data_IF_790393180149
#
_entry.id   IF_790393180149
#
_cell.length_a   1.000
_cell.length_b   1.000
_cell.length_c   1.000
_cell.angle_alpha   90.00
_cell.angle_beta   90.00
_cell.angle_gamma   90.00
#
_symmetry.space_group_name_H-M   'P 1'
#
loop_
_entity.id
_entity.type
_entity.pdbx_description
1 polymer ?
#
# COMPACT_ATOMS: atom_id res chain seq x y z
N UNK A 1 4.54 -17.19 26.02
CA UNK A 1 4.38 -15.60 24.73
C UNK A 1 3.85 -16.06 23.54
N UNK A 2 2.71 -15.25 23.25
CA UNK A 2 2.52 -15.92 21.73
C UNK A 2 4.08 -14.48 21.01
N UNK A 3 4.59 -15.20 19.96
CA UNK A 3 5.59 -14.55 18.99
C UNK A 3 4.17 -13.24 18.47
N UNK A 4 5.40 -12.04 19.04
CA UNK A 4 4.40 -10.81 18.21
C UNK A 4 4.68 -10.96 16.41
N UNK A 5 4.14 -10.76 16.02
CA UNK A 5 4.38 -9.98 14.16
C UNK A 5 5.35 -9.79 13.84
N UNK A 6 6.19 -9.22 15.23
CA UNK A 6 7.84 -9.11 15.21
C UNK A 6 8.78 -10.39 14.89
N UNK A 7 7.61 -11.66 14.75
CA UNK A 7 8.22 -13.01 15.30
C UNK A 7 9.41 -13.32 14.39
N UNK A 8 10.32 -13.03 13.11
CA UNK A 8 10.90 -13.50 12.86
C UNK A 8 10.93 -11.35 12.29
N UNK A 9 11.78 -10.92 12.86
CA UNK A 9 12.50 -9.25 12.96
C UNK A 9 13.46 -9.78 11.91
N UNK A 10 14.89 -10.82 12.89
CA UNK A 10 15.68 -10.97 12.20
C UNK A 10 15.77 -12.10 11.28
N UNK A 11 16.89 -11.70 10.55
CA UNK A 11 17.22 -12.43 9.17
C UNK A 11 18.33 -13.06 9.93
N UNK A 12 17.92 -14.80 9.58
CA UNK A 12 18.91 -16.29 9.89
C UNK A 12 18.98 -16.65 8.86
N UNK A 13 20.32 -17.73 8.87
CA UNK A 13 20.57 -18.63 8.03
C UNK A 13 19.59 -19.17 7.82
N UNK A 14 18.95 -19.72 9.28
CA UNK A 14 18.24 -21.25 9.34
C UNK A 14 16.67 -20.99 8.49
N UNK A 15 16.40 -19.52 8.82
CA UNK A 15 14.99 -18.99 8.35
C UNK A 15 15.00 -18.79 6.92
N UNK A 16 16.47 -18.07 6.16
CA UNK A 16 16.74 -18.04 4.64
C UNK A 16 16.64 -19.59 4.11
N UNK A 17 17.51 -20.52 4.42
CA UNK A 17 17.11 -21.70 4.27
C UNK A 17 15.54 -21.97 4.28
N UNK A 18 15.26 -21.81 5.01
CA UNK A 18 13.70 -22.68 4.99
C UNK A 18 12.86 -21.86 3.74
N UNK A 19 12.96 -20.28 3.48
CA UNK A 19 12.62 -19.73 2.54
C UNK A 19 12.86 -20.16 1.23
N UNK A 20 14.30 -20.85 1.05
CA UNK A 20 14.93 -21.13 -0.36
C UNK A 20 14.28 -22.65 -0.34
N UNK A 21 14.22 -23.24 0.70
CA UNK A 21 13.69 -24.72 0.53
C UNK A 21 11.85 -24.29 -0.10
N UNK A 22 11.08 -23.90 0.56
CA UNK A 22 9.87 -23.56 0.09
C UNK A 22 9.85 -22.99 -1.62
N UNK A 23 11.00 -22.10 -1.97
CA UNK A 23 10.98 -21.85 -2.96
C UNK A 23 10.95 -22.47 -4.31
N UNK A 24 12.10 -23.57 -4.07
CA UNK A 24 11.95 -24.44 -4.97
C UNK A 24 11.37 -25.67 -4.39
N UNK A 25 10.67 -26.19 -4.08
CA UNK A 25 9.31 -26.86 -3.60
C UNK A 25 8.02 -26.17 -4.47
N UNK A 26 7.71 -25.14 -4.40
CA UNK A 26 6.63 -24.42 -5.24
C UNK A 26 6.96 -24.21 -6.28
N UNK A 27 8.08 -24.00 -7.12
CA UNK A 27 8.83 -23.82 -8.15
C UNK A 27 8.64 -25.47 -9.60
N UNK A 28 8.81 -25.89 -8.06
CA UNK A 28 8.72 -27.48 -8.96
C UNK A 28 7.46 -27.85 -9.29
N UNK A 29 6.36 -27.43 -8.45
CA UNK A 29 5.15 -27.51 -8.67
C UNK A 29 4.36 -26.99 -9.72
N UNK A 30 4.83 -25.62 -10.08
CA UNK A 30 4.65 -24.86 -10.62
C UNK A 30 5.22 -25.13 -12.75
N UNK A 31 6.48 -25.37 -12.19
CA UNK A 31 6.55 -26.45 -13.62
C UNK A 31 5.96 -27.88 -14.15
N UNK A 32 5.39 -28.79 -12.68
CA UNK A 32 4.70 -29.58 -13.11
C UNK A 32 3.18 -29.15 -13.46
N UNK A 33 2.76 -27.90 -13.07
CA UNK A 33 1.62 -27.34 -13.78
C UNK A 33 1.33 -26.87 -15.14
N UNK A 34 2.78 -26.58 -15.22
CA UNK A 34 2.75 -25.47 -16.89
C UNK A 34 2.82 -26.69 -17.50
N UNK A 35 3.82 -27.81 -17.41
CA UNK A 35 3.78 -29.01 -18.26
C UNK A 35 2.51 -29.82 -18.47
N UNK A 36 1.79 -29.94 -17.35
CA UNK A 36 0.43 -30.32 -17.38
C UNK A 36 -0.40 -29.26 -18.30
N UNK A 37 -0.34 -28.02 -18.24
CA UNK A 37 -1.32 -26.98 -19.00
C UNK A 37 -0.83 -27.30 -20.40
N UNK A 38 0.37 -27.48 -20.98
CA UNK A 38 1.14 -27.78 -22.13
C UNK A 38 0.46 -28.75 -22.96
N UNK A 39 -0.32 -29.68 -22.05
CA UNK A 39 -1.29 -30.72 -22.68
C UNK A 39 -2.63 -30.38 -23.42
N UNK A 40 -3.00 -29.22 -22.72
CA UNK A 40 -4.52 -28.79 -22.95
C UNK A 40 -4.60 -27.61 -23.30
N UNK A 41 -3.92 -26.80 -23.22
CA UNK A 41 -4.09 -25.32 -24.37
C UNK A 41 -4.50 -25.39 -25.76
N UNK A 42 -5.27 -26.32 -26.60
CA UNK A 42 -5.28 -25.86 -27.74
C UNK A 42 -6.42 -24.91 -28.36
N UNK A 43 -6.28 -23.64 -27.50
CA UNK A 43 -7.04 -22.36 -28.10
C UNK A 43 -5.54 -21.43 -28.62
N UNK A 44 -5.28 -21.63 -29.34
CA UNK A 44 -5.03 -19.81 -30.20
C UNK A 44 -6.02 -19.13 -30.87
N UNK A 45 -5.81 -17.75 -30.34
CA UNK A 45 -6.43 -16.34 -31.04
C UNK A 45 -5.52 -15.63 -30.93
N UNK A 46 -5.18 -14.94 -32.25
CA UNK A 46 -4.09 -14.11 -32.58
C UNK A 46 -3.87 -12.62 -31.77
N UNK A 47 -2.84 -12.34 -31.28
CA UNK A 47 -2.48 -10.93 -30.97
C UNK A 47 -2.82 -9.67 -32.46
N UNK A 48 -4.23 -9.39 -32.07
CA UNK A 48 -3.99 -7.89 -33.03
C UNK A 48 -2.88 -7.00 -33.15
N UNK A 49 -1.90 -6.79 -34.02
CA UNK A 49 -1.19 -5.66 -34.20
C UNK A 49 -1.90 -5.05 -34.85
N UNK A 50 -2.17 -3.34 -34.42
CA UNK A 50 -2.16 -2.50 -35.03
C UNK A 50 -1.04 -1.28 -34.72
N UNK A 51 -0.65 -0.76 -35.95
CA UNK A 51 0.61 0.14 -35.91
C UNK A 51 -0.31 1.67 -35.71
N UNK A 52 0.42 2.49 -35.33
CA UNK A 52 0.57 3.54 -35.68
C UNK A 52 1.33 4.58 -34.58
N UNK A 53 2.60 4.70 -34.60
CA UNK A 53 3.66 6.05 -34.25
C UNK A 53 3.60 7.07 -33.39
N UNK A 54 4.60 6.80 -32.54
CA UNK A 54 5.17 8.06 -32.08
C UNK A 54 4.67 9.27 -31.30
N UNK A 55 5.60 9.31 -30.03
CA UNK A 55 6.36 9.07 -28.83
C UNK A 55 6.69 9.09 -27.75
N UNK A 56 7.17 9.55 -26.68
CA UNK A 56 9.02 9.50 -27.22
C UNK A 56 9.91 8.11 -26.14
N UNK A 57 10.83 7.76 -26.64
CA UNK A 57 11.26 6.84 -26.58
C UNK A 57 12.06 6.56 -25.24
N UNK A 58 11.93 5.62 -24.32
CA UNK A 58 13.11 6.13 -23.01
C UNK A 58 14.21 4.44 -23.50
N UNK A 59 15.39 5.20 -23.59
CA UNK A 59 16.25 3.95 -24.03
C UNK A 59 16.23 2.50 -23.47
N UNK A 60 15.58 1.47 -23.18
CA UNK A 60 15.66 0.57 -22.83
C UNK A 60 16.93 -0.12 -22.86
N UNK A 61 18.10 0.32 -23.82
CA UNK A 61 19.06 -0.60 -23.75
C UNK A 61 20.32 -0.18 -23.07
N UNK A 62 20.25 0.92 -21.87
CA UNK A 62 21.33 0.85 -20.52
C UNK A 62 20.12 0.75 -19.25
N UNK A 63 19.24 0.05 -19.26
CA UNK A 63 18.86 -0.92 -18.28
C UNK A 63 19.55 -1.93 -18.13
N UNK A 64 20.90 -2.36 -17.63
CA UNK A 64 21.67 -3.26 -17.49
C UNK A 64 20.95 -4.34 -15.92
N UNK A 65 19.68 -4.97 -16.61
CA UNK A 65 19.28 -6.18 -15.99
C UNK A 65 20.23 -7.34 -15.65
N UNK A 66 20.15 -7.91 -14.58
CA UNK A 66 21.35 -8.81 -14.54
C UNK A 66 21.07 -10.17 -15.12
N UNK A 67 21.53 -10.73 -15.66
CA UNK A 67 21.60 -11.95 -16.51
C UNK A 67 20.98 -13.27 -16.19
N UNK A 68 20.36 -13.57 -14.80
CA UNK A 68 19.52 -14.10 -14.40
C UNK A 68 18.06 -14.38 -15.11
N UNK A 69 17.13 -13.75 -16.25
CA UNK A 69 16.21 -14.18 -16.40
C UNK A 69 16.12 -14.38 -18.01
N UNK A 70 15.67 -16.09 -18.42
CA UNK A 70 15.97 -16.28 -19.66
C UNK A 70 14.71 -15.38 -20.35
N UNK A 71 14.87 -16.04 -21.91
CA UNK A 71 14.26 -15.06 -22.51
C UNK A 71 12.30 -15.03 -22.61
N UNK A 72 12.18 -16.76 -21.51
CA UNK A 72 10.70 -17.45 -21.76
C UNK A 72 10.27 -16.60 -20.40
N UNK A 73 10.62 -15.39 -19.12
CA UNK A 73 10.22 -14.85 -18.61
C UNK A 73 9.78 -13.80 -18.49
N UNK A 74 10.03 -12.95 -19.76
CA UNK A 74 9.69 -11.41 -20.14
C UNK A 74 8.33 -11.36 -20.47
N UNK A 75 7.71 -12.58 -21.20
CA UNK A 75 6.16 -12.24 -21.34
C UNK A 75 5.58 -12.63 -19.87
N UNK A 76 5.72 -12.44 -18.88
CA UNK A 76 5.67 -12.92 -17.31
C UNK A 76 5.57 -11.81 -16.54
N UNK A 77 6.12 -10.80 -17.25
CA UNK A 77 6.62 -9.73 -16.30
C UNK A 77 5.23 -8.23 -15.69
N UNK A 78 4.94 -8.53 -14.97
CA UNK A 78 3.48 -7.41 -14.63
C UNK A 78 2.69 -7.96 -14.93
N UNK A 79 1.73 -9.20 -15.31
CA UNK A 79 0.75 -10.23 -15.83
C UNK A 79 -0.72 -9.20 -14.81
N UNK A 80 -0.08 -9.19 -13.50
CA UNK A 80 -1.50 -8.85 -12.68
C UNK A 80 -1.78 -7.24 -12.69
N UNK A 81 -0.63 -6.50 -12.60
CA UNK A 81 -0.83 -4.81 -13.29
C UNK A 81 -1.52 -4.97 -14.19
N UNK A 82 -1.58 -5.61 -15.79
CA UNK A 82 -2.01 -5.53 -16.89
C UNK A 82 -3.16 -5.71 -16.63
N UNK A 83 -3.68 -7.28 -16.08
CA UNK A 83 -5.00 -7.74 -15.26
C UNK A 83 -5.63 -6.81 -15.35
N UNK A 84 -5.42 -6.22 -13.84
CA UNK A 84 -5.71 -5.39 -13.42
C UNK A 84 -6.06 -4.22 -14.06
N UNK A 85 -5.48 -3.13 -15.09
CA UNK A 85 -5.50 -2.12 -15.64
C UNK A 85 -6.89 -2.46 -16.63
N UNK A 86 -7.30 -3.91 -17.14
CA UNK A 86 -8.21 -4.61 -17.88
C UNK A 86 -9.22 -4.00 -17.36
N UNK A 87 -9.43 -4.43 -16.04
CA UNK A 87 -10.84 -4.90 -14.97
C UNK A 87 -11.15 -3.32 -14.86
N UNK A 88 -10.21 -2.37 -14.27
CA UNK A 88 -10.47 -1.44 -14.07
C UNK A 88 -10.73 -0.62 -15.30
N UNK A 89 -10.37 -0.77 -16.62
CA UNK A 89 -10.96 0.14 -17.57
C UNK A 89 -12.19 -0.56 -18.11
N UNK A 90 -12.66 -1.73 -18.14
CA UNK A 90 -14.07 -2.15 -18.18
C UNK A 90 -15.06 -1.62 -17.21
N UNK A 91 -14.47 -0.92 -16.36
CA UNK A 91 -15.16 -0.17 -14.70
C UNK A 91 -15.43 1.20 -14.73
N UNK A 92 -14.25 1.66 -15.83
CA UNK A 92 -14.65 3.41 -16.09
C UNK A 92 -15.94 3.88 -17.34
N UNK A 93 -16.59 4.18 -15.47
CA UNK A 93 -18.00 5.07 -16.16
C UNK A 93 -16.84 6.80 -16.59
N UNK A 94 -17.82 7.49 -17.36
CA UNK A 94 -16.66 8.69 -18.26
C UNK A 94 -16.93 9.39 -17.37
N UNK A 95 -15.62 9.29 -16.27
CA UNK A 95 -15.18 10.37 -15.60
C UNK A 95 -14.32 11.66 -16.12
N UNK A 96 -14.12 11.56 -16.80
CA UNK A 96 -12.99 12.26 -17.93
C UNK A 96 -13.27 13.67 -17.87
N UNK A 97 -13.53 14.86 -17.58
CA UNK A 97 -14.81 15.47 -16.65
C UNK A 97 -14.32 15.89 -15.89
N UNK A 98 -13.67 15.50 -14.77
CA UNK A 98 -13.10 15.96 -13.50
C UNK A 98 -11.86 16.58 -13.45
N UNK A 99 -11.72 17.15 -12.18
CA UNK A 99 -10.10 18.10 -12.11
C UNK A 99 -10.00 18.17 -10.86
N UNK A 100 -8.66 18.25 -9.77
CA UNK A 100 -8.03 17.66 -9.06
C UNK A 100 -7.34 19.29 -8.95
N UNK A 101 -7.25 20.42 -9.78
CA UNK A 101 -6.60 21.44 -9.13
C UNK A 101 -6.63 22.16 -8.05
N UNK A 102 -7.81 21.45 -7.40
CA UNK A 102 -8.03 22.60 -6.30
C UNK A 102 -7.57 21.94 -4.62
N UNK A 103 -6.91 20.52 -5.39
CA UNK A 103 -6.10 19.61 -4.31
C UNK A 103 -4.37 20.06 -4.46
N UNK A 104 -4.43 20.60 -3.40
CA UNK A 104 -2.73 21.30 -3.65
C UNK A 104 -1.55 20.12 -2.86
N UNK A 105 -2.39 19.62 -2.15
CA UNK A 105 -1.33 18.92 -0.57
C UNK A 105 -1.91 17.42 -0.49
N UNK A 106 -0.89 16.52 -0.57
CA UNK A 106 -1.65 15.27 -0.36
C UNK A 106 -0.85 14.77 1.23
N UNK A 107 -1.83 15.04 2.37
CA UNK A 107 -0.82 15.14 3.57
C UNK A 107 -1.38 13.33 4.28
N UNK A 108 -0.23 12.85 4.31
CA UNK A 108 -0.97 11.01 4.54
C UNK A 108 -0.19 10.82 6.02
N UNK A 109 -0.69 10.45 6.91
CA UNK A 109 -0.90 9.92 8.06
C UNK A 109 -1.13 8.84 8.03
N UNK A 110 -0.03 7.74 8.21
CA UNK A 110 0.01 6.33 7.94
C UNK A 110 1.18 5.63 8.48
N UNK A 111 0.83 3.91 8.22
CA UNK A 111 1.78 3.00 9.17
C UNK A 111 2.51 2.77 8.09
N UNK A 112 3.48 1.53 8.06
CA UNK A 112 4.26 0.74 7.30
C UNK A 112 3.77 0.71 5.71
N UNK A 113 2.38 0.66 5.53
CA UNK A 113 2.23 0.06 3.91
C UNK A 113 2.27 1.63 3.74
N UNK A 114 2.15 2.68 3.88
CA UNK A 114 2.42 4.33 3.52
C UNK A 114 3.63 4.93 3.46
N UNK A 115 4.87 4.48 4.46
CA UNK A 115 6.33 4.88 5.07
C UNK A 115 6.69 5.06 3.46
N UNK A 116 6.53 6.01 2.75
CA UNK A 116 7.85 6.34 1.64
C UNK A 116 8.93 7.19 2.05
N UNK A 117 9.00 7.98 2.83
CA UNK A 117 10.38 8.36 4.01
C UNK A 117 11.21 7.55 4.49
N UNK A 118 10.69 6.05 4.82
CA UNK A 118 11.51 5.33 5.70
C UNK A 118 11.64 5.69 6.88
N UNK A 119 10.92 6.42 7.44
CA UNK A 119 10.83 7.15 8.77
C UNK A 119 11.60 5.78 9.75
N UNK A 120 10.88 4.88 9.55
CA UNK A 120 10.95 3.55 10.67
C UNK A 120 12.47 3.44 10.73
N UNK A 121 13.24 3.39 9.24
CA UNK A 121 14.80 2.83 9.12
C UNK A 121 15.26 4.26 9.78
N UNK A 122 14.76 5.32 9.35
CA UNK A 122 15.89 5.93 10.10
C UNK A 122 16.14 6.53 11.70
N UNK A 123 14.62 6.41 12.14
CA UNK A 123 14.60 6.47 13.64
C UNK A 123 15.01 5.45 14.25
N UNK A 124 15.33 4.26 13.65
CA UNK A 124 15.86 3.18 14.15
C UNK A 124 17.76 3.21 13.63
N UNK A 125 18.25 3.97 13.02
CA UNK A 125 19.94 4.27 12.53
C UNK A 125 19.99 3.37 11.79
N UNK A 126 19.07 2.47 10.75
CA UNK A 126 19.33 2.38 10.03
C UNK A 126 18.95 0.11 10.34
N UNK A 127 18.55 0.02 11.09
CA UNK A 127 18.73 -1.01 11.91
C UNK A 127 17.68 -1.64 11.13
N UNK A 128 15.91 -1.32 11.72
CA UNK A 128 15.13 -1.25 11.03
C UNK A 128 14.79 -1.43 9.27
N UNK A 129 15.15 -2.65 8.57
CA UNK A 129 14.58 -2.27 7.16
C UNK A 129 16.12 -2.63 6.82
N UNK A 130 17.37 -3.05 7.52
CA UNK A 130 18.31 -3.49 6.92
C UNK A 130 19.25 -4.52 5.97
N UNK A 131 17.95 -5.48 5.80
CA UNK A 131 17.81 -6.68 4.83
C UNK A 131 17.60 -6.11 3.67
N UNK A 132 18.37 -6.91 2.35
CA UNK A 132 18.83 -6.25 1.22
C UNK A 132 17.60 -6.17 0.40
N UNK A 133 16.62 -7.10 1.01
CA UNK A 133 14.91 -6.96 0.54
C UNK A 133 14.21 -6.08 0.62
N UNK A 134 14.37 -4.75 1.24
CA UNK A 134 13.75 -3.29 1.80
C UNK A 134 13.91 -2.25 0.38
N UNK A 135 13.56 -1.83 -0.35
CA UNK A 135 13.78 -0.76 -0.87
C UNK A 135 13.58 0.46 -0.73
N UNK A 136 14.97 1.25 -0.13
CA UNK A 136 15.49 2.76 0.11
C UNK A 136 14.34 2.85 1.99
N UNK A 137 14.58 2.03 2.33
CA UNK A 137 13.63 1.93 3.58
C UNK A 137 12.10 2.17 3.84
N UNK A 138 11.49 1.45 3.21
CA UNK A 138 9.71 1.20 2.58
C UNK A 138 9.90 -0.26 2.81
N UNK A 139 8.56 -0.36 3.47
CA UNK A 139 8.25 -1.59 3.58
C UNK A 139 7.88 -2.76 2.48
N UNK A 140 8.17 -2.63 1.50
CA UNK A 140 8.20 -3.14 -0.03
C UNK A 140 9.49 -3.39 -0.78
N UNK A 141 9.71 -4.40 -1.85
CA UNK A 141 10.06 -4.45 -2.67
C UNK A 141 10.36 -3.50 -3.85
N UNK A 142 10.09 -2.07 -3.08
CA UNK A 142 9.85 -0.80 -4.23
C UNK A 142 9.29 0.27 -3.47
N UNK A 143 8.40 1.20 -4.31
CA UNK A 143 7.45 2.04 -4.38
C UNK A 143 6.19 1.44 -3.47
N UNK A 144 5.93 2.37 -2.00
CA UNK A 144 4.43 2.34 -1.58
C UNK A 144 3.57 3.03 -2.70
N UNK A 145 2.36 3.23 -2.36
CA UNK A 145 1.19 3.21 -2.84
C UNK A 145 1.62 4.86 -2.74
N UNK A 146 2.15 5.69 -1.55
CA UNK A 146 1.98 7.45 -1.68
C UNK A 146 3.24 7.65 -2.96
N UNK A 147 4.20 6.99 -2.80
CA UNK A 147 4.84 7.13 -4.34
C UNK A 147 4.25 7.13 -5.37
N UNK A 148 3.41 5.99 -5.56
CA UNK A 148 2.87 6.27 -6.90
C UNK A 148 1.52 7.41 -7.58
N UNK A 149 0.74 7.01 -6.32
CA UNK A 149 -0.44 7.78 -6.25
C UNK A 149 -0.05 9.54 -6.52
N UNK A 150 1.07 9.86 -5.97
CA UNK A 150 1.41 11.56 -5.90
C UNK A 150 2.59 12.06 -7.49
N UNK A 151 2.64 10.86 -8.03
CA UNK A 151 3.70 10.99 -9.40
C UNK A 151 2.72 11.31 -10.66
N UNK A 152 3.62 11.83 -11.98
CA UNK A 152 3.04 12.20 -12.76
C UNK A 152 1.93 11.71 -13.74
N UNK A 153 1.92 9.87 -13.11
CA UNK A 153 1.54 8.90 -13.72
C UNK A 153 -0.61 9.02 -13.06
N UNK A 154 -0.76 9.65 -11.91
CA UNK A 154 -1.84 9.44 -11.17
C UNK A 154 -2.35 10.83 -11.20
N UNK A 155 -2.09 11.63 -9.92
CA UNK A 155 -3.09 12.32 -9.43
C UNK A 155 -2.65 13.31 -10.06
N UNK A 156 -1.58 13.70 -10.32
CA UNK A 156 -0.84 14.74 -11.26
C UNK A 156 -1.62 14.74 -12.84
N UNK A 157 -1.96 13.89 -13.05
CA UNK A 157 -2.61 13.55 -14.70
C UNK A 157 -3.94 14.26 -14.41
N UNK A 158 -4.82 14.39 -13.15
CA UNK A 158 -5.99 15.08 -12.90
C UNK A 158 -5.75 16.57 -12.86
N UNK A 159 -4.76 16.78 -12.65
CA UNK A 159 -4.88 18.28 -12.55
C UNK A 159 -4.46 18.77 -13.91
N UNK A 160 -5.53 19.92 -14.21
CA UNK A 160 -5.28 20.09 -15.68
C UNK A 160 -4.35 21.38 -15.63
N UNK A 161 -4.44 22.29 -15.10
CA UNK A 161 -3.68 23.61 -15.35
C UNK A 161 -1.60 23.35 -14.67
N UNK A 162 -0.95 23.70 -15.48
CA UNK A 162 0.07 23.35 -15.21
C UNK A 162 1.01 24.11 -13.58
N UNK A 163 0.72 24.91 -12.80
CA UNK A 163 0.41 25.67 -11.97
C UNK A 163 0.06 24.44 -10.69
N UNK A 164 -0.84 23.84 -11.32
CA UNK A 164 -1.67 22.97 -10.08
C UNK A 164 -0.95 21.37 -10.27
N UNK A 165 -0.44 20.72 -11.40
CA UNK A 165 0.76 19.61 -11.62
C UNK A 165 2.04 20.04 -11.05
N UNK A 166 2.37 21.40 -11.12
CA UNK A 166 3.86 21.55 -10.65
C UNK A 166 4.22 22.03 -9.00
N UNK A 167 2.97 22.62 -8.00
CA UNK A 167 2.76 23.13 -7.02
C UNK A 167 2.51 22.05 -5.72
N UNK A 168 1.83 20.42 -6.96
CA UNK A 168 1.33 19.52 -6.14
C UNK A 168 2.77 18.71 -5.22
N UNK A 169 2.52 18.46 -3.52
CA UNK A 169 3.12 18.12 -3.15
C UNK A 169 2.86 16.81 -2.10
N UNK A 170 3.32 15.96 -2.14
CA UNK A 170 3.21 14.80 -0.92
C UNK A 170 4.11 14.92 0.20
N UNK A 171 3.15 15.10 1.37
CA UNK A 171 3.58 15.86 2.68
C UNK A 171 3.42 14.35 3.61
N UNK A 172 4.04 13.52 3.54
CA UNK A 172 4.13 12.12 4.21
C UNK A 172 4.51 11.91 5.67
N UNK A 173 3.78 11.77 6.43
CA UNK A 173 4.33 11.59 8.00
C UNK A 173 4.42 10.01 8.27
N UNK A 174 3.71 9.23 7.73
CA UNK A 174 3.77 7.87 7.73
C UNK A 174 5.08 7.30 8.37
N UNK A 175 4.69 6.29 9.54
CA UNK A 175 6.02 5.89 10.15
C UNK A 175 5.65 4.44 10.15
N UNK A 176 6.72 3.08 10.08
CA UNK A 176 6.25 1.85 10.03
C UNK A 176 6.14 1.46 11.40
N UNK A 177 5.01 0.38 11.54
CA UNK A 177 4.27 0.18 12.86
C UNK A 177 3.21 1.17 13.74
N UNK A 178 3.02 2.41 13.35
CA UNK A 178 1.82 3.29 13.91
C UNK A 178 0.96 2.48 14.07
N UNK A 179 0.35 3.23 15.44
CA UNK A 179 -0.94 2.39 15.46
C UNK A 179 -2.10 3.79 15.79
N UNK A 180 -3.21 3.65 15.67
CA UNK A 180 -4.15 5.04 15.44
C UNK A 180 -4.19 4.97 17.05
N UNK A 181 -4.22 4.54 18.10
CA UNK A 181 -4.94 4.70 19.22
C UNK A 181 -3.34 4.93 20.27
N UNK A 182 -3.72 5.59 21.31
CA UNK A 182 -2.84 5.78 22.13
C UNK A 182 -2.76 5.04 23.05
N UNK A 183 -1.68 4.01 23.75
CA UNK A 183 -1.35 3.20 24.55
C UNK A 183 -0.92 3.67 25.62
N UNK A 184 -0.46 2.85 26.57
CA UNK A 184 0.37 3.26 27.79
C UNK A 184 1.73 3.25 27.64
N UNK A 185 2.03 4.41 27.97
CA UNK A 185 3.55 4.88 28.08
C UNK A 185 4.36 4.09 29.09
N UNK A 186 3.46 2.50 30.09
CA UNK A 186 4.66 2.01 30.86
C UNK A 186 5.49 0.73 29.78
N UNK A 187 4.49 0.41 28.80
CA UNK A 187 5.35 -0.24 27.78
C UNK A 187 6.34 0.54 27.10
N UNK A 188 7.66 -0.09 26.95
CA UNK A 188 8.55 1.50 26.19
C UNK A 188 8.62 1.21 24.45
N UNK A 189 7.85 0.05 24.26
CA UNK A 189 7.69 -0.24 22.86
C UNK A 189 7.10 1.24 22.54
N UNK A 190 5.73 1.74 23.13
CA UNK A 190 4.99 2.49 22.75
C UNK A 190 5.89 4.23 22.92
N UNK A 191 7.32 4.00 23.34
CA UNK A 191 7.88 5.17 23.09
C UNK A 191 8.14 5.53 21.61
N UNK A 192 9.07 4.44 21.38
CA UNK A 192 9.30 4.38 19.76
C UNK A 192 8.23 4.52 18.96
N UNK A 193 7.28 4.04 18.67
CA UNK A 193 5.93 3.51 17.91
C UNK A 193 5.04 4.83 18.04
N UNK A 194 4.60 5.31 16.21
CA UNK A 194 4.47 6.43 16.50
C UNK A 194 2.37 6.05 16.67
N UNK A 195 2.08 7.39 16.70
CA UNK A 195 0.11 7.53 16.77
C UNK A 195 -0.23 8.40 15.19
N UNK A 196 -1.42 8.27 15.26
CA UNK A 196 -2.07 9.10 14.49
C UNK A 196 -2.08 10.70 14.68
N UNK A 197 -2.10 11.12 15.92
CA UNK A 197 -2.28 12.13 16.57
C UNK A 197 -0.83 12.81 16.88
N UNK A 198 0.49 11.75 17.15
CA UNK A 198 1.66 12.28 16.99
C UNK A 198 2.11 12.77 15.83
N UNK A 199 1.78 12.27 14.65
CA UNK A 199 1.98 12.45 13.16
C UNK A 199 0.89 13.48 12.84
N UNK A 200 -0.77 13.78 12.99
CA UNK A 200 -0.93 14.99 12.77
C UNK A 200 -0.54 16.00 13.60
N UNK A 201 -0.02 15.72 14.58
CA UNK A 201 0.52 16.94 15.38
C UNK A 201 2.11 17.47 14.96
N UNK A 202 2.73 16.53 14.33
CA UNK A 202 4.15 16.91 13.34
C UNK A 202 3.67 17.50 12.32
N UNK A 203 2.97 17.10 11.73
CA UNK A 203 2.51 18.02 10.47
C UNK A 203 1.91 19.34 10.89
N UNK A 204 1.20 19.70 11.79
CA UNK A 204 0.58 20.97 12.14
C UNK A 204 1.71 21.95 12.78
N UNK A 205 2.20 21.62 13.32
CA UNK A 205 3.96 22.08 13.60
C UNK A 205 4.81 22.41 12.50
N UNK A 206 5.35 21.48 11.81
CA UNK A 206 6.23 21.25 10.72
C UNK A 206 5.15 22.47 9.87
N UNK A 207 4.73 22.40 8.86
CA UNK A 207 4.48 22.74 7.66
C UNK A 207 2.75 23.31 7.90
N UNK A 208 1.57 23.47 8.95
CA UNK A 208 0.64 23.64 9.26
C UNK A 208 -0.72 23.24 8.59
N UNK A 209 -1.85 22.95 8.37
CA UNK A 209 -3.33 22.81 7.37
C UNK A 209 -3.72 24.08 6.51
N UNK A 210 -3.34 24.09 5.62
CA UNK A 210 -3.96 25.27 4.32
C UNK A 210 -4.93 24.20 3.67
N UNK A 211 -5.53 25.53 2.86
CA UNK A 211 -6.28 25.16 1.73
C UNK A 211 -5.97 24.68 0.64
N UNK A 212 -6.77 23.21 0.54
CA UNK A 212 -6.28 22.31 -0.43
C UNK A 212 -5.99 21.49 -0.03
N UNK A 213 -5.42 21.44 1.28
CA UNK A 213 -5.44 20.12 1.75
C UNK A 213 -6.15 18.64 1.65
N UNK A 214 -5.55 17.52 1.06
CA UNK A 214 -6.18 16.75 1.21
C UNK A 214 -5.48 15.60 2.16
N UNK A 215 -6.02 15.42 3.42
CA UNK A 215 -5.42 14.60 4.27
C UNK A 215 -5.84 12.81 4.40
N UNK A 216 -5.15 12.12 4.06
CA UNK A 216 -5.24 10.46 3.92
C UNK A 216 -5.15 10.14 5.45
N UNK A 217 -6.05 9.49 5.92
CA UNK A 217 -5.59 8.72 6.97
C UNK A 217 -5.63 7.12 6.74
N UNK A 218 -4.18 6.22 6.87
CA UNK A 218 -4.10 4.76 6.46
C UNK A 218 -3.60 4.23 7.86
N UNK A 219 -4.05 3.81 8.60
CA UNK A 219 -3.53 3.22 10.02
C UNK A 219 -4.68 2.06 10.66
N UNK A 220 -4.11 1.25 11.54
CA UNK A 220 -5.38 0.94 12.34
C UNK A 220 -4.50 -0.98 12.28
N UNK A 221 -4.06 -1.20 11.18
CA UNK A 221 -3.59 -2.55 11.24
C UNK A 221 -2.82 -3.11 12.34
N UNK A 222 -1.61 -2.42 12.51
CA UNK A 222 -0.62 -2.52 13.85
C UNK A 222 -1.78 -2.54 14.94
N UNK A 223 -2.38 -1.76 15.38
CA UNK A 223 -3.50 -1.96 16.91
C UNK A 223 -3.85 -3.30 16.86
N UNK A 224 -4.13 -4.17 16.14
CA UNK A 224 -4.52 -5.57 16.10
C UNK A 224 -3.52 -6.17 15.87
N UNK A 225 -3.14 -6.65 15.06
CA UNK A 225 -2.10 -7.21 14.33
C UNK A 225 -0.50 -7.08 14.87
N UNK A 226 0.28 -5.85 15.50
CA UNK A 226 1.09 -5.98 15.93
C UNK A 226 1.04 -6.26 17.36
N UNK A 227 0.04 -5.49 17.90
CA UNK A 227 0.09 -5.28 19.19
C UNK A 227 -1.46 -5.68 20.03
N UNK A 228 -2.20 -6.89 19.11
CA UNK A 228 -3.22 -7.43 19.76
C UNK A 228 -4.18 -7.18 20.47
N UNK A 229 -4.41 -5.94 19.82
CA UNK A 229 -5.63 -5.25 20.56
C UNK A 229 -7.10 -5.78 20.13
N UNK A 230 -8.19 -5.51 20.88
CA UNK A 230 -9.28 -6.15 20.26
C UNK A 230 -10.71 -5.21 20.51
N UNK A 231 -9.89 -3.60 20.96
CA UNK A 231 -10.96 -2.55 21.31
C UNK A 231 -11.52 -1.85 20.24
N UNK A 232 -11.86 -2.11 19.38
CA UNK A 232 -12.02 -1.69 17.96
C UNK A 232 -13.04 -0.22 18.26
N UNK A 233 -13.71 -0.21 19.19
CA UNK A 233 -14.06 1.01 19.49
C UNK A 233 -13.93 2.03 19.68
N UNK A 234 -12.63 1.80 20.66
CA UNK A 234 -11.30 2.52 20.95
C UNK A 234 -10.96 3.50 19.94
N UNK A 235 -10.55 2.47 19.11
CA UNK A 235 -9.33 2.57 17.95
C UNK A 235 -10.27 3.22 16.68
N UNK A 236 -11.58 3.07 16.81
CA UNK A 236 -12.01 4.12 15.66
C UNK A 236 -12.93 5.33 16.25
N UNK A 237 -13.00 5.35 17.36
CA UNK A 237 -12.98 6.75 17.90
C UNK A 237 -11.98 7.41 18.54
N UNK A 238 -10.61 7.17 17.67
CA UNK A 238 -9.63 8.13 17.60
C UNK A 238 -9.78 8.63 16.25
N UNK A 239 -9.80 8.51 15.15
CA UNK A 239 -10.42 8.99 14.10
C UNK A 239 -11.55 9.84 14.09
N UNK A 240 -12.76 9.72 14.80
CA UNK A 240 -13.45 10.92 14.77
C UNK A 240 -13.20 11.49 15.62
N UNK A 241 -12.32 11.36 16.51
CA UNK A 241 -11.97 12.75 17.28
C UNK A 241 -11.05 13.44 16.55
N UNK A 242 -9.86 12.88 16.06
CA UNK A 242 -8.82 13.72 15.34
C UNK A 242 -9.59 14.65 14.05
N UNK A 243 -10.20 14.01 13.25
CA UNK A 243 -10.96 14.41 12.16
C UNK A 243 -12.07 15.64 12.64
N UNK A 244 -12.54 15.56 13.33
CA UNK A 244 -13.21 16.89 14.01
C UNK A 244 -12.55 18.19 14.47
N UNK A 245 -11.55 17.38 15.14
CA UNK A 245 -9.95 18.62 15.35
C UNK A 245 -10.12 19.19 14.03
N UNK A 246 -9.13 18.57 13.23
CA UNK A 246 -9.08 18.99 11.83
C UNK A 246 -9.98 19.86 11.27
N UNK A 247 -11.50 19.69 11.02
CA UNK A 247 -12.36 19.69 10.27
C UNK A 247 -12.69 21.49 11.10
N UNK A 248 -13.15 21.43 12.50
CA UNK A 248 -13.71 22.48 13.54
C UNK A 248 -12.60 23.28 13.76
N UNK A 249 -11.09 22.72 14.21
CA UNK A 249 -10.32 23.83 14.77
C UNK A 249 -8.93 23.93 13.44
N UNK A 250 -9.20 23.51 12.23
CA UNK A 250 -7.73 23.57 11.09
C UNK A 250 -8.41 23.83 9.97
N UNK A 251 -9.49 23.91 9.41
CA UNK A 251 -10.34 24.49 8.33
C UNK A 251 -9.91 22.84 6.86
N UNK A 252 -9.94 21.92 7.94
CA UNK A 252 -9.34 20.75 6.63
C UNK A 252 -11.07 20.30 6.18
N UNK A 253 -10.78 20.91 5.09
CA UNK A 253 -12.14 20.21 3.84
C UNK A 253 -11.79 18.74 3.07
N UNK A 254 -10.98 18.68 2.72
CA UNK A 254 -11.16 17.31 2.02
C UNK A 254 -10.49 15.94 3.09
N UNK A 255 -10.59 15.06 3.56
CA UNK A 255 -10.40 13.78 4.26
C UNK A 255 -10.47 12.63 3.62
N UNK A 256 -9.72 12.01 3.62
CA UNK A 256 -9.99 9.97 3.18
C UNK A 256 -9.09 9.63 3.89
N UNK A 257 -9.94 7.95 4.13
CA UNK A 257 -10.03 7.44 4.89
C UNK A 257 -9.83 6.07 4.49
N UNK A 258 -8.70 5.18 4.59
CA UNK A 258 -8.59 3.95 4.28
C UNK A 258 -9.51 3.15 5.27
N UNK A 259 -9.87 1.84 4.95
CA UNK A 259 -10.36 0.70 5.83
C UNK A 259 -8.55 -0.04 6.14
N UNK A 260 -8.69 -0.96 6.59
CA UNK A 260 -7.62 -2.05 6.65
C UNK A 260 -8.14 -3.23 5.76
N UNK A 261 -6.99 -3.71 5.51
CA UNK A 261 -7.36 -5.06 4.58
C UNK A 261 -7.30 -5.78 5.65
N UNK A 262 -8.35 -7.15 5.20
CA UNK A 262 -8.38 -8.46 6.32
C UNK A 262 -6.83 -9.06 6.26
N UNK A 263 -6.64 -8.76 7.44
CA UNK A 263 -6.03 -9.22 7.93
C UNK A 263 -5.71 -11.02 8.10
N UNK A 264 -6.36 -11.57 7.83
CA UNK A 264 -6.44 -13.11 7.63
C UNK A 264 -6.01 -13.66 6.49
N UNK A 265 -5.83 -12.64 5.52
CA UNK A 265 -5.26 -13.12 4.23
C UNK A 265 -4.37 -12.84 3.99
N UNK A 266 -3.39 -12.38 4.98
CA UNK A 266 -1.57 -12.28 5.15
C UNK A 266 -1.00 -13.35 5.16
N UNK A 267 0.26 -13.21 4.34
CA UNK A 267 1.37 -14.42 4.34
C UNK A 267 1.25 -14.96 5.93
N UNK A 268 1.86 -13.82 7.02
CA UNK A 268 1.37 -14.20 8.34
C UNK A 268 0.33 -15.14 9.16
N UNK A 269 -1.17 -15.15 8.73
CA UNK A 269 -1.90 -15.23 8.91
C UNK A 269 -2.23 -16.68 8.88
N UNK A 270 -1.56 -17.16 6.98
CA UNK A 270 -1.73 -18.89 6.64
C UNK A 270 -0.93 -19.69 7.78
N UNK A 271 -0.08 -18.97 8.68
CA UNK A 271 0.84 -19.95 9.26
C UNK A 271 0.07 -19.89 10.67
N UNK A 272 -0.99 -19.19 10.90
CA UNK A 272 -1.53 -19.28 12.27
C UNK A 272 -2.78 -20.26 12.40
N UNK A 273 -3.23 -20.49 13.55
CA UNK A 273 -4.17 -21.53 13.35
C UNK A 273 -5.50 -21.02 13.04
N UNK A 274 -6.60 -21.66 12.53
CA UNK A 274 -7.98 -21.43 11.97
C UNK A 274 -8.91 -20.36 12.69
N UNK A 275 -8.33 -20.50 14.15
CA UNK A 275 -9.16 -19.78 15.66
C UNK A 275 -8.50 -18.52 15.51
N UNK A 276 -7.24 -18.26 15.43
CA UNK A 276 -6.46 -16.88 15.10
C UNK A 276 -6.87 -16.03 13.81
N UNK A 277 -6.60 -16.59 12.65
CA UNK A 277 -7.07 -16.34 11.32
C UNK A 277 -8.46 -15.71 11.26
N UNK A 278 -9.53 -16.67 12.00
CA UNK A 278 -10.79 -15.83 12.14
C UNK A 278 -10.88 -15.32 12.90
N UNK A 279 -10.07 -14.55 14.18
CA UNK A 279 -9.89 -13.39 14.98
C UNK A 279 -9.45 -12.34 14.39
N UNK A 280 -8.45 -12.45 13.60
CA UNK A 280 -7.90 -11.54 12.64
C UNK A 280 -9.08 -11.01 11.44
N UNK A 281 -9.87 -11.59 10.69
CA UNK A 281 -11.12 -11.52 9.96
C UNK A 281 -11.61 -10.90 10.75
N UNK A 282 -12.47 -11.10 11.70
CA UNK A 282 -13.33 -10.90 12.50
C UNK A 282 -13.06 -8.93 13.02
N UNK A 283 -11.88 -8.99 13.62
CA UNK A 283 -11.19 -7.80 14.05
C UNK A 283 -11.39 -6.34 12.77
N UNK A 284 -10.57 -7.07 11.75
CA UNK A 284 -10.57 -6.05 10.29
C UNK A 284 -12.02 -6.08 9.71
N UNK A 285 -13.12 -7.01 9.54
CA UNK A 285 -14.42 -6.23 9.16
C UNK A 285 -14.99 -5.65 10.18
N UNK A 286 -14.93 -5.64 11.66
CA UNK A 286 -15.69 -4.76 12.73
C UNK A 286 -14.87 -3.36 12.33
N UNK A 287 -13.98 -3.41 12.52
CA UNK A 287 -13.18 -2.28 12.23
C UNK A 287 -13.60 -1.04 10.74
N UNK A 288 -13.42 -2.18 10.10
CA UNK A 288 -13.79 -1.21 8.64
C UNK A 288 -15.76 -1.01 8.80
N UNK A 289 -16.46 -1.62 9.54
CA UNK A 289 -17.94 -1.94 9.26
C UNK A 289 -18.02 -0.22 10.40
N UNK A 290 -17.45 0.01 11.47
CA UNK A 290 -17.59 0.71 12.17
C UNK A 290 -16.75 1.78 12.11
N UNK A 291 -16.04 1.53 11.60
CA UNK A 291 -14.98 3.19 10.66
C UNK A 291 -16.11 3.33 9.79
N UNK A 292 -16.63 2.86 8.96
CA UNK A 292 -17.73 3.32 7.45
C UNK A 292 -18.72 4.20 7.96
N UNK A 293 -19.08 3.31 9.30
CA UNK A 293 -20.60 4.16 9.71
C UNK A 293 -20.01 5.69 10.27
N UNK A 294 -19.19 5.82 11.11
CA UNK A 294 -18.74 6.86 11.94
C UNK A 294 -18.13 7.89 10.77
N UNK A 295 -17.64 7.83 9.89
CA UNK A 295 -17.52 8.75 8.41
C UNK A 295 -18.78 8.79 7.69
N UNK A 296 -19.53 8.11 7.69
CA UNK A 296 -20.63 8.93 7.24
C UNK A 296 -21.89 9.62 8.22
N UNK A 297 -21.65 9.56 9.43
CA UNK A 297 -22.03 10.35 10.34
C UNK A 297 -21.54 11.46 10.36
N UNK A 298 -19.76 11.76 10.38
CA UNK A 298 -19.01 12.70 10.37
C UNK A 298 -19.40 13.81 8.92
N UNK A 299 -19.67 12.73 7.49
CA UNK A 299 -20.05 13.37 6.38
C UNK A 299 -20.89 14.17 6.69
N UNK A 300 -21.84 13.80 7.01
CA UNK A 300 -23.54 14.01 7.53
C UNK A 300 -23.46 15.64 8.35
N UNK A 301 -22.77 15.63 9.42
CA UNK A 301 -22.48 16.72 10.52
C UNK A 301 -21.78 17.77 9.82
N UNK A 302 -20.66 17.54 8.41
CA UNK A 302 -20.07 18.68 8.29
C UNK A 302 -20.08 18.84 6.70
N UNK A 303 -21.15 18.23 6.32
CA UNK A 303 -21.79 18.65 4.98
C UNK A 303 -22.08 19.97 4.03
N UNK A 304 -22.88 20.62 5.24
CA UNK A 304 -22.94 21.94 4.90
C UNK A 304 -22.18 22.65 4.95
N UNK A 305 -20.86 22.71 5.76
CA UNK A 305 -19.76 23.34 5.67
C UNK A 305 -18.62 22.91 4.33
N UNK A 306 -18.88 22.42 3.57
CA UNK A 306 -18.50 22.26 2.37
C UNK A 306 -16.94 21.14 2.71
N UNK A 307 -17.72 20.47 3.94
CA UNK A 307 -15.92 19.28 3.99
C UNK A 307 -16.60 18.04 3.18
N UNK A 308 -15.53 17.36 2.95
CA UNK A 308 -15.94 16.05 2.06
C UNK A 308 -15.01 15.04 2.50
N UNK A 309 -15.67 14.04 3.37
CA UNK A 309 -14.94 12.93 3.77
C UNK A 309 -15.35 11.42 3.10
N UNK A 310 -14.35 10.96 2.60
CA UNK A 310 -14.41 9.82 1.77
C UNK A 310 -14.02 8.47 2.76
N UNK A 311 -14.52 7.18 2.27
CA UNK A 311 -13.98 6.03 3.03
C UNK A 311 -13.30 5.35 1.82
N UNK A 312 -12.11 4.84 1.84
CA UNK A 312 -11.64 3.83 0.69
C UNK A 312 -11.83 2.22 1.33
N UNK A 313 -12.09 1.49 0.24
CA UNK A 313 -12.48 0.17 1.18
C UNK A 313 -11.18 -0.57 0.80
N UNK A 314 -10.26 -0.32 1.27
CA UNK A 314 -9.17 -1.20 0.97
C UNK A 314 -9.02 -2.20 1.26
N UNK A 315 -9.67 -3.30 2.06
CA UNK A 315 -10.26 -4.59 2.10
C UNK A 315 -10.59 -5.18 0.50
N UNK A 316 -11.63 -4.49 0.15
CA UNK A 316 -12.32 -5.33 -1.14
C UNK A 316 -11.34 -4.76 -2.02
N UNK A 317 -10.49 -3.82 -2.04
CA UNK A 317 -9.71 -3.60 -3.36
C UNK A 317 -8.62 -4.65 -3.29
N UNK A 318 -8.05 -4.90 -1.84
CA UNK A 318 -6.65 -6.06 -1.71
C UNK A 318 -7.31 -7.39 -1.84
N UNK A 319 -8.63 -7.94 -1.19
CA UNK A 319 -9.33 -9.36 -1.84
C UNK A 319 -9.39 -9.77 -3.67
N UNK A 320 -9.70 -8.75 -4.04
CA UNK A 320 -9.53 -8.82 -5.21
C UNK A 320 -8.50 -8.85 -6.27
N UNK A 321 -7.28 -7.75 -5.21
CA UNK A 321 -6.39 -8.22 -6.08
C UNK A 321 -5.56 -9.37 -5.36
N UNK A 322 -5.98 -9.82 -4.60
CA UNK A 322 -5.62 -11.90 -4.27
C UNK A 322 -6.09 -12.50 -5.50
N UNK A 323 -7.41 -12.09 -5.75
CA UNK A 323 -8.13 -13.41 -6.26
C UNK A 323 -7.49 -13.38 -7.58
N UNK A 324 -7.07 -12.05 -8.03
CA UNK A 324 -6.83 -11.98 -9.28
C UNK A 324 -4.88 -12.45 -9.73
N UNK A 325 -4.59 -11.97 -8.45
CA UNK A 325 -3.31 -12.75 -8.34
C UNK A 325 -3.37 -14.37 -8.74
N UNK A 326 -4.20 -14.71 -7.78
CA UNK A 326 -4.28 -16.36 -7.89
C UNK A 326 -4.58 -16.66 -9.38
N UNK A 327 -5.44 -15.96 -10.35
CA UNK A 327 -5.89 -16.19 -11.28
C UNK A 327 -4.69 -16.39 -12.15
N UNK A 328 -3.52 -15.40 -12.50
CA UNK A 328 -2.62 -15.48 -13.13
C UNK A 328 -1.28 -15.93 -12.35
N UNK A 329 -1.63 -16.91 -11.22
CA UNK A 329 -0.61 -17.67 -10.51
C UNK A 329 0.52 -17.15 -9.99
N UNK A 330 0.35 -15.87 -9.18
CA UNK A 330 0.90 -15.38 -8.60
C UNK A 330 0.71 -16.32 -7.18
N UNK A 331 1.88 -16.54 -6.09
CA UNK A 331 1.71 -16.98 -4.80
C UNK A 331 0.99 -15.87 -3.91
N UNK A 332 0.17 -16.27 -3.47
CA UNK A 332 -0.70 -15.01 -2.70
C UNK A 332 -1.09 -15.49 -1.17
N UNK A 333 -0.27 -17.05 -0.71
CA UNK A 333 -0.44 -17.28 1.08
C UNK A 333 0.86 -17.38 1.19
N UNK A 334 1.95 -17.20 0.69
CA UNK A 334 3.20 -16.87 1.25
C UNK A 334 4.09 -15.81 0.49
N UNK A 335 5.15 -15.60 2.11
CA UNK A 335 5.79 -14.38 1.43
C UNK A 335 7.00 -14.72 0.70
N UNK A 336 7.85 -13.43 -0.44
CA UNK A 336 8.81 -13.78 -1.08
C UNK A 336 10.27 -13.20 0.04
N UNK A 337 10.30 -12.79 0.98
CA UNK A 337 11.32 -12.38 1.47
C UNK A 337 11.17 -13.15 3.12
N UNK A 338 12.48 -12.54 3.86
CA UNK A 338 12.99 -13.56 4.98
C UNK A 338 13.57 -11.88 5.62
N UNK A 339 12.68 -11.75 7.15
CA UNK A 339 13.22 -10.53 7.64
C UNK A 339 13.40 -9.00 7.34
N UNK A 340 13.27 -8.28 8.91
CA UNK A 340 13.61 -6.98 8.68
C UNK A 340 15.12 -6.90 8.66
N UNK A 341 15.57 -7.03 9.70
CA UNK A 341 16.87 -7.00 10.27
C UNK A 341 17.79 -7.77 10.16
N UNK A 342 18.76 -7.47 9.17
CA UNK A 342 20.06 -8.30 8.71
C UNK A 342 21.32 -7.89 9.97
N UNK A 343 21.56 -8.18 10.74
CA UNK A 343 22.53 -8.03 11.83
C UNK A 343 23.66 -7.90 11.01
N UNK A 344 24.42 -8.44 10.64
CA UNK A 344 25.84 -8.87 10.26
C UNK A 344 25.92 -7.58 9.42
N UNK A 345 24.65 -7.22 8.53
CA UNK A 345 25.00 -5.65 7.29
C UNK A 345 24.56 -4.97 8.29
N UNK A 346 24.15 -4.92 9.83
CA UNK A 346 24.27 -3.14 10.58
C UNK A 346 25.63 -3.34 10.92
N UNK A 347 26.49 -4.48 11.28
CA UNK A 347 27.77 -4.52 11.53
C UNK A 347 28.63 -4.25 10.20
N UNK A 348 28.56 -4.23 9.09
CA UNK A 348 29.18 -3.92 8.17
C UNK A 348 29.78 -5.34 7.56
N UNK A 349 29.33 -6.58 7.99
CA UNK A 349 29.87 -7.46 7.93
C UNK A 349 28.89 -8.44 6.52
N UNK A 350 29.07 -9.56 5.89
CA UNK A 350 28.50 -9.75 4.69
C UNK A 350 27.11 -10.26 5.60
N UNK A 351 25.99 -9.52 4.83
CA UNK A 351 24.55 -10.25 5.43
C UNK A 351 24.07 -11.29 4.85
N UNK A 352 22.92 -11.49 5.71
CA UNK A 352 22.47 -13.14 5.43
C UNK A 352 21.21 -12.90 4.29
N UNK A 353 20.48 -11.85 4.33
CA UNK A 353 19.76 -11.44 3.99
C UNK A 353 19.67 -12.10 1.75
N UNK A 354 18.64 -12.59 1.37
CA UNK A 354 18.15 -12.91 0.02
C UNK A 354 18.56 -11.71 -1.12
N UNK A 355 19.24 -11.83 -2.54
CA UNK A 355 19.01 -10.61 -3.30
C UNK A 355 17.93 -9.98 -3.47
N UNK A 356 18.10 -8.75 -3.34
CA UNK A 356 16.94 -7.75 -3.93
C UNK A 356 16.41 -8.25 -5.52
N UNK A 357 14.69 -8.46 -4.81
CA UNK A 357 14.24 -8.48 -6.34
C UNK A 357 12.64 -8.17 -5.96
N UNK A 358 13.06 -6.73 -7.47
CA UNK A 358 11.69 -5.99 -7.43
C UNK A 358 10.79 -6.45 -8.29
N UNK A 359 10.33 -7.48 -8.59
CA UNK A 359 9.41 -8.34 -9.88
C UNK A 359 9.01 -9.75 -9.12
N UNK A 360 8.99 -10.31 -8.19
CA UNK A 360 9.03 -11.38 -7.29
C UNK A 360 7.27 -11.85 -7.91
N UNK A 361 6.95 -12.78 -8.08
CA UNK A 361 5.64 -13.25 -8.09
C UNK A 361 4.44 -13.47 -6.90
N UNK A 362 4.62 -13.02 -6.24
CA UNK A 362 4.19 -12.42 -4.57
C UNK A 362 3.74 -11.12 -4.60
N UNK A 363 1.95 -11.91 -4.39
CA UNK A 363 1.45 -10.59 -3.48
C UNK A 363 1.49 -9.81 -2.30
N UNK A 364 2.44 -10.65 -1.13
CA UNK A 364 2.87 -10.41 0.07
C UNK A 364 4.84 -10.50 -0.36
N UNK A 365 5.13 -9.29 0.04
CA UNK A 365 6.72 -9.00 -0.24
C UNK A 365 6.96 -9.73 1.06
N UNK A 366 6.73 -9.29 2.39
CA UNK A 366 6.60 -9.88 3.90
C UNK A 366 5.68 -10.95 4.20
N UNK A 367 5.74 -11.40 5.73
CA UNK A 367 4.79 -11.77 6.15
C UNK A 367 3.58 -10.97 5.91
N UNK A 368 3.50 -9.93 5.75
CA UNK A 368 2.59 -8.85 6.15
C UNK A 368 1.76 -7.72 5.09
N UNK A 369 3.39 -6.83 4.40
CA UNK A 369 3.46 -5.99 3.71
C UNK A 369 3.01 -6.50 1.92
N UNK A 370 2.04 -6.14 1.17
CA UNK A 370 2.30 -6.17 -0.16
C UNK A 370 3.56 -5.60 -1.26
N UNK A 371 4.09 -6.67 -1.88
CA UNK A 371 4.43 -6.16 -3.08
C UNK A 371 4.66 -4.60 -3.68
N UNK A 372 5.81 -4.51 -4.65
CA UNK A 372 5.61 -2.83 -5.10
C UNK A 372 4.55 -3.17 -5.78
N UNK A 373 4.17 -4.05 -7.29
CA UNK A 373 3.20 -4.10 -7.88
C UNK A 373 1.39 -4.15 -7.41
N UNK A 374 1.26 -4.98 -6.26
CA UNK A 374 0.09 -4.66 -5.37
C UNK A 374 -0.22 -3.08 -4.89
N UNK A 375 0.92 -2.08 -4.33
CA UNK A 375 0.62 -0.87 -3.82
C UNK A 375 1.28 -0.23 -5.21
N UNK A 376 1.48 -0.14 -6.37
CA UNK A 376 0.96 0.83 -8.13
C UNK A 376 -0.14 0.21 -8.10
N UNK A 377 -1.10 -1.14 -8.09
CA UNK A 377 -2.60 -1.50 -8.28
C UNK A 377 -3.33 -0.43 -7.45
N UNK A 378 -3.10 -0.85 -5.99
CA UNK A 378 -3.65 -0.42 -4.95
C UNK A 378 -4.12 1.51 -5.54
N UNK A 379 -3.08 2.22 -5.66
CA UNK A 379 -2.56 3.29 -5.98
C UNK A 379 -3.68 4.12 -6.90
N UNK A 380 -3.27 3.32 -8.08
CA UNK A 380 -4.46 3.16 -9.47
C UNK A 380 -5.85 3.06 -8.72
N UNK A 381 -6.22 2.66 -8.31
CA UNK A 381 -7.65 1.91 -7.71
C UNK A 381 -8.51 3.12 -6.77
N UNK A 382 -6.60 3.87 -5.82
CA UNK A 382 -7.61 5.21 -5.21
C UNK A 382 -7.73 6.32 -5.49
N UNK A 383 -6.68 6.42 -7.08
CA UNK A 383 -6.60 7.86 -7.53
C UNK A 383 -7.89 7.73 -8.61
N UNK A 384 -8.39 6.45 -9.12
CA UNK A 384 -10.31 6.59 -9.73
C UNK A 384 -10.73 6.86 -8.52
N UNK A 385 -10.92 6.49 -7.37
CA UNK A 385 -11.70 6.96 -6.20
C UNK A 385 -11.95 8.21 -5.64
N UNK A 386 -10.42 9.30 -5.92
CA UNK A 386 -10.09 10.53 -5.25
C UNK A 386 -10.65 10.83 -6.42
N UNK A 387 -10.21 10.30 -7.89
CA UNK A 387 -11.05 11.48 -8.88
C UNK A 387 -12.33 11.43 -8.47
N UNK A 388 -13.41 10.14 -9.27
CA UNK A 388 -14.72 9.83 -8.87
C UNK A 388 -15.16 10.83 -7.90
N UNK A 389 -14.54 11.05 -6.33
CA UNK A 389 -15.61 11.76 -5.08
C UNK A 389 -14.72 12.84 -4.66
N UNK A 390 -13.64 13.14 -5.45
CA UNK A 390 -13.14 14.82 -4.76
C UNK A 390 -12.92 15.72 -5.97
N UNK A 391 -13.12 14.77 -7.43
CA UNK A 391 -12.52 15.39 -8.81
C UNK A 391 -13.93 16.43 -8.97
N UNK A 392 -13.70 17.96 -9.21
CA UNK A 392 -14.82 18.83 -9.39
C UNK A 392 -14.95 18.74 -10.98
N UNK A 393 -15.82 19.11 -11.48
CA UNK A 393 -16.22 19.52 -13.13
C UNK A 393 -15.47 20.75 -12.81
N UNK A 394 -14.79 20.61 -14.48
CA UNK A 394 -13.88 22.11 -14.66
C UNK A 394 -15.45 22.47 -15.53
N UNK A 395 -15.86 23.96 -14.89
CA UNK A 395 -16.62 24.64 -15.83
C UNK A 395 -15.29 25.54 -17.37
N UNK A 396 -15.56 24.64 -18.13
CA UNK A 396 -14.80 25.84 -19.52
C UNK A 396 -15.28 27.20 -19.23
N UNK A 397 -14.32 27.61 -18.69
CA UNK A 397 -14.50 28.79 -19.30
C UNK A 397 -14.95 29.10 -20.41
N UNK A 398 -15.65 30.13 -21.03
CA UNK A 398 -15.77 30.49 -22.47
C UNK A 398 -14.37 31.52 -22.89
N UNK A 399 -13.77 31.57 -23.41
CA UNK A 399 -12.71 32.29 -23.68
C UNK A 399 -13.50 33.66 -24.18
N UNK A 400 -13.35 34.47 -23.18
CA UNK A 400 -12.89 35.98 -23.32
C UNK A 400 -12.14 36.50 -24.48
#
# INVERSE_FOLDING_TARGET
MKSLILGRQLVSIEYNKKLSERKVKEEKIRVAKVSQLSSYDKLKTPVLVLNEKVEHVIDGTELRFDSTDGAEHKDLLFELAIRNKEVTNAQLTSHSSQALDHIKRLVVIGDSLSDSEGRMKSKTLGVMLSSRQYYKGRFTNGFVWADFISSGAYLKKHMKSEEARDNFKLLNYAEGGAVTAKYSKLNPTFWFISNMKRQIHKHEKKEGFQKGDMVVLALSANDYMTFDKTDVEKVVNCYEKEIIKMVVSKGVKYILVTGIPDLSITAHAHKECDRDRAKMSGLSNQHNQFLKSKLKDLQERFFGDGVKIGFFDFSGQLDELVDMANQVGYDTTTEEQAGYIDLPRVFGLKGNSQPFDSAHRHVFHDEVHPSQEVHQMLASRMCDFIVSQFGRTSKMNPSE
#
